data_IF_048302689933
#
_entry.id   IF_048302689933
#
_cell.length_a   1.000
_cell.length_b   1.000
_cell.length_c   1.000
_cell.angle_alpha   90.00
_cell.angle_beta   90.00
_cell.angle_gamma   90.00
#
_symmetry.space_group_name_H-M   'P 1'
#
loop_
_entity.id
_entity.type
_entity.pdbx_description
1 polymer ?
#
# COMPACT_ATOMS: atom_id res chain seq x y z
N UNK A 1 25.23 -35.44 -53.57
CA UNK A 1 23.90 -34.87 -51.97
C UNK A 1 24.54 -33.36 -52.19
N UNK A 2 23.99 -32.28 -52.22
CA UNK A 2 23.98 -31.19 -52.81
C UNK A 2 23.89 -30.11 -51.48
N UNK A 3 24.90 -29.72 -51.31
CA UNK A 3 25.01 -28.29 -50.26
C UNK A 3 24.22 -26.64 -51.03
N UNK A 4 23.58 -26.29 -50.48
CA UNK A 4 22.77 -25.40 -50.99
C UNK A 4 22.04 -24.28 -49.80
N UNK A 5 22.78 -22.98 -49.75
CA UNK A 5 22.81 -22.23 -48.11
C UNK A 5 21.84 -21.27 -48.76
N UNK A 6 20.88 -20.58 -47.66
CA UNK A 6 20.18 -19.92 -47.57
C UNK A 6 20.59 -19.35 -46.12
N UNK A 7 20.98 -18.13 -45.76
CA UNK A 7 20.68 -16.60 -46.19
C UNK A 7 19.98 -16.26 -44.83
N UNK A 8 20.40 -15.42 -43.24
CA UNK A 8 19.93 -14.34 -42.76
C UNK A 8 19.43 -13.03 -42.85
N UNK A 9 18.23 -12.88 -43.34
CA UNK A 9 17.64 -11.17 -43.65
C UNK A 9 18.21 -10.65 -42.16
N UNK A 10 19.06 -9.88 -42.15
CA UNK A 10 18.92 -8.83 -41.31
C UNK A 10 18.49 -7.26 -41.60
N UNK A 11 17.49 -7.22 -40.75
CA UNK A 11 17.04 -5.34 -41.23
C UNK A 11 16.89 -4.65 -40.07
N UNK A 12 18.20 -3.86 -40.40
CA UNK A 12 18.85 -2.93 -39.64
C UNK A 12 17.77 -1.47 -40.31
N UNK A 13 17.02 -1.16 -39.06
CA UNK A 13 15.92 0.07 -39.36
C UNK A 13 16.76 1.31 -38.26
N UNK A 14 17.37 1.78 -38.77
CA UNK A 14 17.87 3.56 -38.11
C UNK A 14 16.76 4.25 -37.90
N UNK A 15 16.19 4.64 -36.44
CA UNK A 15 15.37 5.29 -36.34
C UNK A 15 16.05 6.32 -35.05
N UNK A 16 16.07 7.76 -35.82
CA UNK A 16 16.90 8.77 -34.91
C UNK A 16 16.04 8.92 -33.54
N UNK A 17 17.31 8.93 -32.72
CA UNK A 17 16.72 9.87 -31.38
C UNK A 17 16.18 10.89 -31.41
N UNK A 18 15.09 11.04 -30.47
CA UNK A 18 14.89 12.51 -29.67
C UNK A 18 14.12 11.97 -27.99
N UNK A 19 14.64 12.79 -27.30
CA UNK A 19 14.41 12.84 -26.07
C UNK A 19 13.53 12.29 -25.01
N UNK A 20 13.72 11.41 -24.15
CA UNK A 20 12.07 11.06 -23.52
C UNK A 20 11.85 12.33 -22.81
N UNK A 21 10.64 12.74 -22.88
CA UNK A 21 9.89 13.54 -21.79
C UNK A 21 8.92 12.48 -20.86
N UNK A 22 9.67 12.40 -19.94
CA UNK A 22 8.98 12.15 -18.24
C UNK A 22 7.57 12.88 -17.80
N UNK A 23 6.16 12.79 -18.01
CA UNK A 23 5.14 13.38 -18.03
C UNK A 23 4.86 12.94 -16.29
N UNK A 24 5.50 13.84 -15.07
CA UNK A 24 5.32 13.60 -13.92
C UNK A 24 3.65 14.33 -14.08
N UNK A 25 3.06 12.93 -13.20
CA UNK A 25 1.58 13.61 -12.52
C UNK A 25 1.99 14.67 -11.04
N UNK A 26 2.19 15.95 -11.50
CA UNK A 26 1.88 16.76 -10.18
C UNK A 26 1.23 18.22 -10.69
N UNK A 27 0.11 18.09 -11.76
CA UNK A 27 -0.07 19.16 -11.88
C UNK A 27 -1.25 19.65 -12.08
N UNK A 28 -2.74 18.46 -11.65
CA UNK A 28 -3.83 18.87 -11.81
C UNK A 28 -4.89 18.89 -9.93
N UNK A 29 -3.96 19.13 -8.92
CA UNK A 29 -4.55 19.56 -8.25
C UNK A 29 -4.46 20.95 -7.41
N UNK A 30 -4.21 22.05 -7.90
CA UNK A 30 -4.07 23.00 -7.15
C UNK A 30 -4.93 24.63 -7.66
N UNK A 31 -5.89 24.44 -7.29
CA UNK A 31 -6.87 25.43 -7.53
C UNK A 31 -7.74 25.07 -7.03
N UNK A 32 -8.77 25.66 -5.81
CA UNK A 32 -8.44 27.09 -5.18
C UNK A 32 -8.92 26.71 -3.86
N UNK A 33 -7.87 27.24 -2.81
CA UNK A 33 -8.21 27.58 -1.02
C UNK A 33 -6.62 28.45 -1.04
N UNK A 34 -6.61 30.13 -1.25
CA UNK A 34 -5.72 30.83 -0.31
C UNK A 34 -6.84 31.92 0.21
N UNK A 35 -6.21 31.58 1.63
CA UNK A 35 -7.54 32.40 2.44
C UNK A 35 -6.38 33.04 3.25
N UNK A 36 -5.90 34.14 3.40
CA UNK A 36 -5.53 35.38 4.65
C UNK A 36 -5.49 36.82 4.41
N UNK A 37 -6.19 37.50 5.31
CA UNK A 37 -5.41 37.53 7.29
C UNK A 37 -7.10 38.04 7.40
N UNK A 38 -6.95 38.30 8.64
CA UNK A 38 -8.32 39.38 9.64
C UNK A 38 -7.65 40.80 9.54
N UNK A 39 -8.63 41.27 11.22
CA UNK A 39 -9.89 41.34 11.56
C UNK A 39 -10.62 42.41 11.88
N UNK A 40 -11.98 42.11 13.08
CA UNK A 40 -12.76 43.35 14.03
C UNK A 40 -14.10 43.96 13.46
N UNK A 41 -15.01 44.32 13.76
CA UNK A 41 -15.28 43.96 15.53
C UNK A 41 -16.88 44.55 15.38
N UNK A 42 -17.70 44.52 16.26
CA UNK A 42 -18.08 44.88 17.10
C UNK A 42 -19.75 45.93 16.32
N UNK A 43 -20.98 46.08 16.38
CA UNK A 43 -21.86 46.71 16.62
C UNK A 43 -22.87 47.47 16.27
N UNK A 44 -24.06 47.49 16.58
CA UNK A 44 -25.27 48.64 16.43
C UNK A 44 -25.53 48.99 15.07
N UNK A 45 -27.16 49.90 14.74
CA UNK A 45 -28.60 49.30 15.43
C UNK A 45 -29.20 50.54 14.46
N UNK A 46 -30.73 49.87 14.06
CA UNK A 46 -31.56 50.64 14.01
C UNK A 46 -31.68 51.59 13.15
N UNK A 47 -32.50 52.01 12.47
CA UNK A 47 -34.20 52.19 12.60
C UNK A 47 -34.86 52.38 11.65
N UNK A 48 -36.16 52.08 11.26
CA UNK A 48 -37.38 51.54 10.49
C UNK A 48 -38.12 52.83 9.84
N UNK A 49 -38.64 53.01 8.87
CA UNK A 49 -40.46 52.62 8.34
C UNK A 49 -40.80 52.92 7.33
N UNK A 50 -42.50 52.36 7.32
CA UNK A 50 -43.01 52.53 6.16
C UNK A 50 -42.98 52.41 4.78
N UNK A 51 -44.66 52.10 3.53
CA UNK A 51 -45.99 51.50 4.26
C UNK A 51 -45.99 51.04 3.08
N UNK A 52 -46.60 50.26 2.54
CA UNK A 52 -47.84 49.88 1.54
C UNK A 52 -48.03 50.12 0.21
N UNK A 53 -48.45 48.74 -0.81
CA UNK A 53 -49.30 48.89 -1.34
C UNK A 53 -48.74 49.26 -3.08
N UNK A 54 -49.58 48.76 -4.08
CA UNK A 54 -49.87 47.68 -4.86
C UNK A 54 -50.02 47.81 -6.02
N UNK A 55 -50.20 46.88 -6.86
CA UNK A 55 -50.63 46.64 -8.28
C UNK A 55 -49.79 46.56 -9.76
N UNK A 56 -49.81 45.39 -9.90
CA UNK A 56 -49.42 44.95 -11.73
C UNK A 56 -50.26 45.80 -12.69
N UNK A 57 -49.95 45.63 -13.77
CA UNK A 57 -50.57 44.50 -14.98
C UNK A 57 -49.64 43.99 -15.53
N UNK A 58 -49.83 43.01 -16.12
CA UNK A 58 -48.91 41.78 -17.18
C UNK A 58 -49.47 42.31 -18.66
N UNK A 59 -48.46 42.09 -19.53
CA UNK A 59 -49.24 40.65 -20.68
C UNK A 59 -47.67 40.30 -21.04
N UNK A 60 -48.43 38.46 -20.89
CA UNK A 60 -48.11 37.47 -22.08
C UNK A 60 -46.93 37.15 -22.37
N UNK A 61 -46.60 35.64 -22.67
CA UNK A 61 -44.92 35.45 -22.77
C UNK A 61 -44.56 35.69 -23.80
N UNK A 62 -43.24 35.46 -24.28
CA UNK A 62 -42.22 35.62 -25.64
C UNK A 62 -42.21 33.90 -25.57
N UNK A 63 -43.19 33.27 -26.57
CA UNK A 63 -42.92 32.32 -27.44
C UNK A 63 -41.65 32.29 -28.04
N UNK A 64 -41.13 30.96 -28.17
CA UNK A 64 -39.85 30.48 -29.58
C UNK A 64 -38.58 30.39 -29.23
N UNK A 65 -38.25 29.16 -28.28
CA UNK A 65 -37.42 28.33 -29.38
C UNK A 65 -35.32 28.91 -28.75
N UNK A 66 -35.54 28.93 -27.36
CA UNK A 66 -33.71 28.46 -26.72
C UNK A 66 -33.98 27.67 -25.36
N UNK A 67 -35.04 27.61 -24.94
CA UNK A 67 -34.97 26.50 -23.83
C UNK A 67 -34.60 25.24 -23.97
N UNK A 68 -34.87 24.26 -24.65
CA UNK A 68 -35.03 22.42 -24.54
C UNK A 68 -33.69 21.96 -24.74
N UNK A 69 -32.09 22.97 -25.82
CA UNK A 69 -31.31 22.96 -25.04
C UNK A 69 -30.62 23.77 -23.47
N UNK A 70 -31.17 23.89 -22.90
CA UNK A 70 -30.57 24.24 -21.82
C UNK A 70 -31.15 23.10 -20.60
N UNK A 71 -32.37 22.72 -20.95
CA UNK A 71 -32.52 21.20 -20.03
C UNK A 71 -31.92 20.47 -20.24
N UNK A 72 -31.91 20.04 -21.23
CA UNK A 72 -30.90 19.00 -22.22
C UNK A 72 -29.40 18.90 -21.03
N UNK A 73 -29.30 20.00 -21.52
CA UNK A 73 -27.76 20.10 -20.52
C UNK A 73 -27.75 20.11 -19.24
N UNK A 74 -28.36 20.24 -18.59
CA UNK A 74 -29.04 20.89 -17.09
C UNK A 74 -28.96 19.31 -16.93
N UNK A 75 -29.69 18.48 -17.49
CA UNK A 75 -30.26 16.88 -17.29
C UNK A 75 -29.02 16.13 -17.26
N UNK A 76 -27.91 16.39 -18.34
CA UNK A 76 -26.93 15.73 -18.96
C UNK A 76 -25.87 16.12 -17.55
N UNK A 77 -25.61 17.36 -17.33
CA UNK A 77 -25.09 17.48 -15.98
C UNK A 77 -25.00 16.57 -14.84
N UNK A 78 -26.57 16.70 -14.41
CA UNK A 78 -26.76 16.47 -13.43
C UNK A 78 -26.56 14.55 -13.38
N UNK A 79 -27.35 13.77 -14.32
CA UNK A 79 -26.50 12.60 -14.64
C UNK A 79 -25.45 12.09 -14.66
N UNK A 80 -24.28 12.82 -15.10
CA UNK A 80 -22.98 12.93 -15.14
C UNK A 80 -22.30 12.48 -13.76
N UNK A 81 -22.56 14.06 -12.90
CA UNK A 81 -22.88 14.31 -11.15
C UNK A 81 -22.84 13.29 -10.60
N UNK A 82 -24.34 12.27 -10.85
CA UNK A 82 -24.73 11.70 -10.01
C UNK A 82 -24.03 10.32 -10.14
N UNK A 83 -24.26 9.84 -11.35
CA UNK A 83 -22.73 8.50 -11.65
C UNK A 83 -21.46 8.59 -11.31
N UNK A 84 -20.79 9.86 -11.12
CA UNK A 84 -19.68 10.37 -10.30
C UNK A 84 -19.55 10.24 -8.72
N UNK A 85 -20.28 10.75 -8.29
CA UNK A 85 -20.92 10.28 -7.05
C UNK A 85 -20.79 8.97 -6.45
N UNK A 86 -21.93 8.38 -7.34
CA UNK A 86 -22.37 6.53 -7.15
C UNK A 86 -20.97 5.91 -7.15
N UNK A 87 -20.21 6.19 -8.40
CA UNK A 87 -18.85 5.60 -8.78
C UNK A 87 -18.04 5.99 -7.38
N UNK A 88 -17.86 6.80 -7.07
CA UNK A 88 -16.78 7.16 -6.08
C UNK A 88 -17.08 6.60 -4.55
N UNK A 89 -18.75 6.83 -4.28
CA UNK A 89 -18.88 5.67 -3.14
C UNK A 89 -18.43 4.43 -3.03
N UNK A 90 -18.69 3.90 -4.28
CA UNK A 90 -18.31 2.45 -4.41
C UNK A 90 -16.83 2.06 -4.36
N UNK A 91 -16.46 3.14 -4.75
CA UNK A 91 -14.99 2.69 -4.71
C UNK A 91 -14.39 3.29 -3.55
N UNK A 92 -14.93 4.18 -2.57
CA UNK A 92 -14.68 4.41 -0.64
C UNK A 92 -15.11 3.08 0.13
N UNK A 93 -16.73 2.24 -0.49
CA UNK A 93 -16.89 1.53 0.23
C UNK A 93 -16.36 0.09 0.55
N UNK A 94 -16.14 -0.08 -0.95
CA UNK A 94 -15.79 -2.00 -1.31
C UNK A 94 -14.63 -2.00 -2.11
N UNK A 95 -14.18 -3.03 -2.03
CA UNK A 95 -12.90 -2.94 -2.68
C UNK A 95 -13.55 -3.98 -3.93
N UNK A 96 -12.22 -4.04 -4.94
CA UNK A 96 -12.32 -4.00 -5.98
C UNK A 96 -13.32 -5.59 -6.68
N UNK A 97 -12.58 -6.90 -5.60
CA UNK A 97 -12.90 -8.07 -5.82
C UNK A 97 -14.23 -7.97 -5.38
N UNK A 98 -14.88 -6.98 -4.43
CA UNK A 98 -16.43 -7.61 -3.60
C UNK A 98 -17.19 -7.16 -5.10
N UNK A 99 -16.84 -6.04 -6.01
CA UNK A 99 -18.02 -5.28 -7.32
C UNK A 99 -17.23 -6.51 -7.98
N UNK A 100 -15.99 -6.93 -8.64
CA UNK A 100 -16.30 -7.98 -9.48
C UNK A 100 -16.95 -8.95 -9.21
N UNK A 101 -17.31 -9.77 -7.90
CA UNK A 101 -18.31 -10.47 -7.45
C UNK A 101 -19.78 -10.19 -7.38
N UNK A 102 -20.27 -9.01 -7.04
CA UNK A 102 -21.44 -8.49 -7.49
C UNK A 102 -22.10 -8.06 -8.52
N UNK A 103 -21.12 -8.16 -9.64
CA UNK A 103 -21.87 -6.96 -11.09
C UNK A 103 -21.22 -8.52 -11.78
N UNK A 104 -20.93 -9.88 -11.26
CA UNK A 104 -20.13 -10.53 -12.39
C UNK A 104 -21.51 -11.37 -13.15
N UNK A 105 -22.90 -11.51 -12.31
CA UNK A 105 -23.70 -12.50 -12.37
C UNK A 105 -24.76 -10.93 -14.02
N UNK A 106 -24.98 -9.84 -13.99
CA UNK A 106 -25.22 -9.11 -14.38
C UNK A 106 -24.23 -8.83 -15.53
N UNK A 107 -22.91 -8.77 -15.68
CA UNK A 107 -22.29 -8.97 -17.02
C UNK A 107 -22.16 -10.43 -17.30
N UNK A 108 -22.71 -11.38 -16.67
CA UNK A 108 -22.69 -12.56 -17.40
C UNK A 108 -24.03 -12.66 -18.21
N UNK A 109 -25.04 -11.99 -18.04
CA UNK A 109 -26.61 -11.77 -18.29
C UNK A 109 -26.53 -11.06 -19.55
N UNK A 110 -25.87 -10.02 -19.41
CA UNK A 110 -25.53 -9.01 -20.63
C UNK A 110 -24.94 -9.73 -22.26
N UNK A 111 -23.99 -11.12 -22.18
CA UNK A 111 -23.59 -11.49 -22.80
C UNK A 111 -24.00 -12.89 -23.17
N UNK A 112 -25.24 -13.37 -22.77
CA UNK A 112 -25.97 -14.14 -23.51
C UNK A 112 -26.60 -14.47 -24.72
N UNK A 113 -26.62 -14.93 -25.77
CA UNK A 113 -27.60 -14.91 -27.51
C UNK A 113 -29.01 -15.02 -27.08
N UNK A 114 -29.26 -14.10 -28.02
CA UNK A 114 -31.09 -13.87 -27.66
C UNK A 114 -31.35 -14.95 -28.60
N UNK A 115 -32.55 -15.93 -27.85
CA UNK A 115 -33.05 -17.42 -28.53
C UNK A 115 -33.68 -17.16 -29.55
N UNK A 116 -33.62 -17.64 -30.87
CA UNK A 116 -34.64 -17.48 -32.05
C UNK A 116 -35.70 -18.12 -31.93
N UNK A 117 -36.20 -18.99 -31.07
CA UNK A 117 -38.05 -19.06 -31.43
C UNK A 117 -38.40 -18.15 -30.20
N UNK A 118 -38.38 -17.10 -30.41
CA UNK A 118 -39.36 -15.95 -30.11
C UNK A 118 -40.38 -15.02 -30.81
N UNK A 119 -41.15 -15.06 -30.55
CA UNK A 119 -42.37 -13.81 -31.49
C UNK A 119 -41.37 -12.60 -31.65
N UNK A 120 -41.65 -11.87 -32.71
CA UNK A 120 -40.84 -10.97 -33.32
C UNK A 120 -41.52 -9.33 -32.70
N UNK A 121 -42.28 -9.17 -31.96
CA UNK A 121 -42.84 -8.11 -30.93
C UNK A 121 -41.25 -8.77 -29.65
N UNK A 122 -41.48 -9.68 -29.02
CA UNK A 122 -40.76 -10.55 -27.89
C UNK A 122 -39.44 -10.35 -28.03
N UNK A 123 -38.88 -10.50 -29.37
CA UNK A 123 -37.66 -10.49 -30.20
C UNK A 123 -36.81 -8.93 -30.65
N UNK A 124 -38.06 -7.99 -30.71
CA UNK A 124 -37.74 -6.55 -30.46
C UNK A 124 -37.25 -5.99 -29.22
N UNK A 125 -38.42 -6.56 -28.24
CA UNK A 125 -38.61 -6.46 -26.83
C UNK A 125 -37.33 -6.60 -26.55
N UNK A 126 -36.69 -7.98 -26.23
CA UNK A 126 -35.31 -8.76 -26.17
C UNK A 126 -34.16 -7.77 -27.03
N UNK A 127 -34.34 -7.38 -27.85
CA UNK A 127 -33.38 -6.76 -28.65
C UNK A 127 -32.92 -5.49 -27.61
N UNK A 128 -33.70 -4.69 -27.74
CA UNK A 128 -34.32 -3.36 -27.24
C UNK A 128 -33.55 -3.52 -25.54
N UNK A 129 -34.34 -4.23 -24.92
CA UNK A 129 -33.37 -4.54 -23.07
C UNK A 129 -32.21 -5.22 -23.49
N UNK A 130 -31.56 -5.73 -24.19
CA UNK A 130 -30.19 -6.25 -24.88
C UNK A 130 -29.23 -4.89 -24.79
N UNK A 131 -29.62 -3.98 -25.78
CA UNK A 131 -28.89 -2.75 -25.70
C UNK A 131 -28.71 -1.60 -24.05
N UNK A 132 -29.95 -1.93 -23.76
CA UNK A 132 -29.81 -1.12 -22.25
C UNK A 132 -29.12 -2.01 -21.02
N UNK A 133 -28.69 -3.03 -21.34
CA UNK A 133 -27.99 -3.53 -20.25
C UNK A 133 -26.72 -4.09 -20.70
N UNK A 134 -26.64 -3.89 -22.07
CA UNK A 134 -24.90 -3.87 -22.64
C UNK A 134 -24.37 -2.68 -22.22
N UNK A 135 -24.43 -1.43 -22.52
CA UNK A 135 -23.99 -0.68 -21.83
C UNK A 135 -23.69 -0.19 -20.55
N UNK A 136 -24.26 -0.30 -19.51
CA UNK A 136 -23.84 -0.50 -18.13
C UNK A 136 -23.09 -1.61 -17.83
N UNK A 137 -23.29 -3.14 -18.42
CA UNK A 137 -22.07 -4.09 -18.52
C UNK A 137 -20.50 -3.64 -18.92
N UNK A 138 -20.63 -2.96 -19.59
CA UNK A 138 -19.77 -1.83 -20.51
C UNK A 138 -18.94 -1.21 -19.57
N UNK A 139 -19.76 -0.35 -18.86
CA UNK A 139 -19.22 0.50 -18.08
C UNK A 139 -18.91 0.35 -16.91
N UNK A 140 -19.42 -0.93 -16.12
CA UNK A 140 -18.48 -1.77 -15.20
C UNK A 140 -17.76 -2.20 -15.48
N UNK A 141 -17.39 -2.91 -16.49
CA UNK A 141 -16.30 -3.28 -17.15
C UNK A 141 -15.33 -2.86 -17.16
N UNK A 142 -15.38 -1.49 -17.86
CA UNK A 142 -14.46 0.15 -17.86
C UNK A 142 -14.22 0.66 -16.71
N UNK A 143 -14.56 -0.10 -15.61
CA UNK A 143 -14.51 0.67 -14.26
C UNK A 143 -13.14 0.15 -13.43
N UNK A 144 -13.93 -1.72 -13.51
CA UNK A 144 -13.19 -2.40 -12.99
C UNK A 144 -11.91 -2.47 -13.24
N UNK A 145 -11.58 -2.25 -14.88
CA UNK A 145 -10.29 -2.20 -15.42
C UNK A 145 -9.72 -1.16 -14.98
N UNK A 146 -10.07 -0.09 -15.16
CA UNK A 146 -9.23 1.71 -14.95
C UNK A 146 -9.39 1.11 -13.49
N UNK A 147 -9.79 0.80 -12.54
CA UNK A 147 -9.67 0.60 -10.91
C UNK A 147 -8.60 -0.29 -10.56
N UNK A 148 -8.64 -1.40 -11.27
CA UNK A 148 -7.40 -2.58 -11.20
C UNK A 148 -6.13 -2.41 -11.46
N UNK A 149 -5.75 -1.38 -12.67
CA UNK A 149 -4.65 -0.04 -13.39
C UNK A 149 -4.07 0.41 -12.25
N UNK A 150 -5.15 1.22 -11.31
CA UNK A 150 -4.86 2.34 -10.38
C UNK A 150 -4.22 1.47 -9.17
N UNK A 151 -4.98 0.47 -8.47
CA UNK A 151 -4.69 -1.15 -7.39
C UNK A 151 -3.60 -1.63 -7.90
N UNK A 152 -3.04 -1.78 -8.87
CA UNK A 152 -1.95 -2.34 -9.48
C UNK A 152 -0.88 -2.04 -9.55
N UNK A 153 -1.05 -0.24 -9.64
CA UNK A 153 -0.16 0.43 -9.56
C UNK A 153 0.56 1.21 -8.20
N UNK A 154 -0.76 1.09 -7.19
CA UNK A 154 -0.54 1.45 -5.81
C UNK A 154 0.11 0.20 -5.21
N UNK A 155 -0.06 -0.65 -5.60
CA UNK A 155 0.56 -2.12 -4.60
C UNK A 155 1.49 -2.71 -5.19
N UNK A 156 2.43 -1.74 -5.76
CA UNK A 156 3.90 -1.68 -6.48
C UNK A 156 4.41 -1.18 -5.21
N UNK A 157 4.00 -0.24 -4.76
CA UNK A 157 4.44 1.19 -3.73
C UNK A 157 4.12 0.57 -2.24
N UNK A 158 2.91 -0.27 -2.02
CA UNK A 158 2.37 -0.45 -0.91
C UNK A 158 2.80 -2.15 -0.03
N UNK A 159 2.91 -2.76 -1.54
CA UNK A 159 3.34 -4.40 -1.01
C UNK A 159 5.04 -4.49 -1.35
N UNK A 160 5.49 -5.74 -0.51
CA UNK A 160 7.22 -5.52 -0.42
C UNK A 160 7.32 -6.30 -2.21
N UNK A 161 8.83 -6.06 -2.57
CA UNK A 161 8.86 -5.95 -3.74
C UNK A 161 8.84 -7.34 -4.23
N UNK A 162 8.68 -8.72 -3.57
CA UNK A 162 8.66 -10.02 -3.78
C UNK A 162 7.68 -10.61 -3.07
N UNK A 163 7.34 -11.44 -3.18
CA UNK A 163 6.62 -12.72 -2.59
C UNK A 163 7.56 -13.31 -1.92
N UNK A 164 8.09 -13.72 -1.92
CA UNK A 164 9.51 -14.39 -1.44
C UNK A 164 10.77 -13.55 -1.10
N UNK A 165 10.93 -12.83 0.07
CA UNK A 165 12.57 -11.71 -0.01
C UNK A 165 13.32 -12.58 0.28
N UNK A 166 13.68 -13.83 0.68
CA UNK A 166 14.80 -14.55 0.74
C UNK A 166 14.87 -15.79 -0.15
N UNK A 167 16.02 -16.59 -0.86
CA UNK A 167 15.78 -17.67 -1.00
C UNK A 167 15.78 -18.64 -0.49
N UNK A 168 14.93 -20.26 -1.40
CA UNK A 168 14.73 -21.03 -0.71
C UNK A 168 16.48 -21.81 0.54
N UNK A 169 16.35 -22.02 1.11
CA UNK A 169 17.31 -22.59 2.09
C UNK A 169 18.26 -24.22 1.54
N UNK A 170 18.86 -24.05 1.75
CA UNK A 170 19.70 -25.48 0.82
C UNK A 170 18.93 -27.00 2.49
N UNK A 171 18.82 -28.15 1.59
CA UNK A 171 18.28 -29.00 2.44
C UNK A 171 18.92 -29.57 3.75
N UNK A 172 20.06 -29.39 4.03
CA UNK A 172 21.23 -29.47 4.96
C UNK A 172 20.92 -27.82 6.00
N UNK A 173 20.21 -26.91 5.73
CA UNK A 173 19.98 -26.07 6.96
C UNK A 173 18.64 -25.57 6.85
N UNK A 174 17.75 -25.99 6.75
CA UNK A 174 16.34 -25.89 6.59
C UNK A 174 16.31 -26.10 8.57
N UNK A 175 16.79 -26.25 8.93
CA UNK A 175 17.17 -26.52 10.48
C UNK A 175 17.17 -25.62 11.77
N UNK A 176 17.66 -24.52 10.65
CA UNK A 176 18.59 -23.40 11.41
C UNK A 176 17.46 -22.57 11.77
N UNK A 177 17.80 -21.44 12.80
CA UNK A 177 17.24 -20.69 13.45
C UNK A 177 17.35 -19.18 12.64
N UNK A 178 16.57 -18.43 12.20
CA UNK A 178 16.58 -17.31 11.05
C UNK A 178 16.22 -15.83 12.36
N UNK A 179 17.39 -15.41 12.80
CA UNK A 179 17.67 -14.17 13.44
C UNK A 179 17.22 -13.12 12.47
N UNK A 180 16.18 -12.29 12.76
CA UNK A 180 15.90 -10.97 11.75
C UNK A 180 16.51 -9.72 12.94
N UNK A 181 17.43 -8.98 12.28
CA UNK A 181 18.06 -7.71 13.08
C UNK A 181 17.27 -6.63 12.34
N UNK A 182 16.65 -5.48 13.02
CA UNK A 182 16.90 -4.26 12.80
C UNK A 182 18.19 -3.40 12.86
N UNK A 183 18.28 -1.99 12.05
CA UNK A 183 20.15 -1.54 11.79
C UNK A 183 19.71 -0.03 12.99
N UNK A 184 18.59 0.78 12.64
CA UNK A 184 18.69 1.95 13.62
C UNK A 184 17.98 1.90 14.83
N UNK A 185 18.81 2.34 15.75
CA UNK A 185 18.42 2.21 17.09
C UNK A 185 18.74 0.77 17.83
N UNK A 186 18.90 -0.05 16.93
CA UNK A 186 19.33 -1.84 17.16
C UNK A 186 20.34 -2.17 17.39
N UNK A 187 21.16 -1.69 16.29
CA UNK A 187 22.13 -2.27 15.30
C UNK A 187 23.52 -0.89 15.69
N UNK A 188 22.94 -0.03 15.12
CA UNK A 188 23.56 1.32 14.88
C UNK A 188 22.34 2.55 15.44
N UNK A 189 23.03 3.71 15.33
CA UNK A 189 22.36 4.73 15.61
C UNK A 189 23.23 5.99 15.02
N UNK A 190 21.92 6.72 14.26
CA UNK A 190 22.00 7.95 13.13
C UNK A 190 22.00 9.28 13.41
N UNK A 191 22.22 10.09 13.46
CA UNK A 191 22.17 11.42 14.17
C UNK A 191 22.36 12.73 13.03
N UNK A 192 21.75 13.69 12.95
CA UNK A 192 22.76 14.70 12.36
C UNK A 192 22.63 16.09 13.08
N UNK A 193 23.77 16.07 12.50
CA UNK A 193 23.95 17.99 13.60
C UNK A 193 24.48 18.60 12.69
N UNK A 194 24.14 20.10 12.33
CA UNK A 194 24.74 21.05 11.69
C UNK A 194 26.29 21.13 11.59
N UNK A 195 26.92 20.96 12.46
CA UNK A 195 28.41 21.15 12.35
C UNK A 195 28.88 19.91 11.59
N UNK A 196 27.95 19.03 12.29
CA UNK A 196 28.87 17.65 11.65
C UNK A 196 28.50 16.77 10.26
N UNK A 197 27.21 17.17 10.40
CA UNK A 197 26.34 16.48 8.85
C UNK A 197 25.81 14.94 10.01
N UNK A 198 25.27 13.68 8.90
CA UNK A 198 24.83 12.89 9.41
C UNK A 198 26.06 12.19 9.87
N UNK A 199 25.97 11.63 11.14
CA UNK A 199 26.91 10.56 11.35
C UNK A 199 26.31 9.24 11.77
N UNK A 200 27.04 8.33 11.40
CA UNK A 200 26.34 7.22 12.21
C UNK A 200 27.77 6.25 13.53
N UNK A 201 26.48 5.46 14.63
CA UNK A 201 27.81 5.30 15.72
C UNK A 201 27.09 3.88 15.37
N UNK A 202 28.51 2.84 16.04
CA UNK A 202 27.99 1.51 16.29
C UNK A 202 27.39 1.61 18.11
N UNK A 203 26.37 0.21 18.17
CA UNK A 203 26.01 0.36 19.58
C UNK A 203 27.31 -0.22 19.71
N UNK A 204 27.48 -0.53 21.32
CA UNK A 204 28.59 -1.14 21.83
C UNK A 204 28.33 -3.10 21.66
N UNK A 205 29.70 -3.49 21.44
CA UNK A 205 29.23 -5.04 21.19
C UNK A 205 28.53 -5.40 20.31
N UNK A 206 28.33 -4.50 19.48
CA UNK A 206 27.80 -5.09 17.91
C UNK A 206 28.75 -6.11 17.22
N UNK A 207 29.64 -5.72 17.48
CA UNK A 207 30.52 -6.40 16.34
C UNK A 207 30.93 -8.20 17.16
N UNK A 208 30.96 -8.18 18.59
CA UNK A 208 31.12 -9.45 19.20
C UNK A 208 29.47 -10.38 18.79
N UNK A 209 28.30 -9.18 18.99
CA UNK A 209 27.15 -9.53 18.61
C UNK A 209 26.85 -10.39 17.52
N UNK A 210 26.96 -9.73 16.35
CA UNK A 210 26.56 -10.05 14.94
C UNK A 210 28.21 -11.65 15.05
N UNK A 211 28.93 -11.94 15.17
CA UNK A 211 29.98 -12.60 14.99
C UNK A 211 29.92 -13.98 15.67
N UNK A 212 29.05 -14.16 16.94
CA UNK A 212 28.75 -15.00 18.18
C UNK A 212 27.32 -15.50 17.23
N UNK A 213 25.76 -15.20 16.88
CA UNK A 213 24.62 -15.56 16.25
C UNK A 213 25.23 -15.68 14.97
N UNK A 214 25.91 -15.78 14.02
CA UNK A 214 26.45 -16.05 12.59
C UNK A 214 27.23 -17.14 12.93
N UNK A 215 27.46 -17.52 14.08
CA UNK A 215 27.57 -19.07 14.00
C UNK A 215 26.73 -20.48 14.37
N UNK A 216 25.53 -20.06 14.93
CA UNK A 216 24.46 -20.78 15.28
C UNK A 216 23.21 -20.46 14.39
N UNK A 217 22.79 -18.97 14.41
CA UNK A 217 21.78 -18.48 12.99
C UNK A 217 22.04 -17.74 12.16
N UNK A 218 20.88 -17.91 11.09
CA UNK A 218 21.02 -17.17 9.80
C UNK A 218 20.83 -15.61 10.33
N UNK A 219 21.51 -15.02 10.21
CA UNK A 219 21.35 -13.62 10.47
C UNK A 219 20.95 -12.97 9.04
N UNK A 220 20.15 -12.05 9.33
CA UNK A 220 19.67 -11.29 8.42
C UNK A 220 18.99 -10.07 8.75
N UNK A 221 19.64 -8.75 8.35
CA UNK A 221 19.27 -7.23 8.82
C UNK A 221 18.51 -7.14 8.06
N UNK A 222 17.19 -6.51 8.43
CA UNK A 222 15.91 -6.04 7.93
C UNK A 222 15.50 -4.82 8.41
N UNK A 223 16.18 -3.24 7.74
CA UNK A 223 15.59 -1.88 7.69
C UNK A 223 14.43 -1.15 7.34
N UNK A 224 13.86 -0.12 7.78
CA UNK A 224 13.56 0.50 6.81
C UNK A 224 13.65 1.51 5.96
N UNK A 225 15.10 1.55 6.29
CA UNK A 225 15.79 2.59 5.41
C UNK A 225 15.90 2.08 4.13
N UNK A 226 15.93 3.46 3.45
CA UNK A 226 16.46 2.80 1.72
C UNK A 226 17.80 2.27 1.81
N UNK A 227 17.52 1.43 0.94
CA UNK A 227 19.50 0.52 0.26
C UNK A 227 20.54 1.74 0.20
N UNK A 228 20.43 2.97 -0.28
CA UNK A 228 21.20 3.62 0.04
C UNK A 228 22.03 4.09 1.18
N UNK A 229 21.44 4.19 2.16
CA UNK A 229 21.69 4.41 3.43
C UNK A 229 22.39 2.85 4.18
N UNK A 230 21.23 1.43 3.89
CA UNK A 230 21.66 0.56 4.76
C UNK A 230 22.82 -0.46 4.13
N UNK A 231 23.08 -0.41 2.62
CA UNK A 231 24.16 -0.94 2.16
C UNK A 231 25.93 -0.24 2.47
N UNK A 232 25.98 0.94 2.52
CA UNK A 232 27.21 1.34 3.10
C UNK A 232 27.25 1.58 4.43
N UNK A 233 26.30 1.41 5.17
CA UNK A 233 26.55 0.93 7.27
C UNK A 233 26.43 -0.16 6.84
N UNK A 234 26.21 -1.20 6.56
CA UNK A 234 26.38 -2.55 6.50
C UNK A 234 27.36 -2.96 6.39
N UNK A 235 28.55 -2.70 5.25
CA UNK A 235 29.51 -3.00 4.21
C UNK A 235 30.82 -2.41 5.32
N UNK A 236 30.67 -1.20 6.12
CA UNK A 236 31.76 -0.82 7.39
C UNK A 236 31.45 -1.40 8.51
N UNK A 237 29.88 -2.18 9.06
CA UNK A 237 29.57 -2.60 9.79
C UNK A 237 29.92 -4.50 10.08
N UNK A 238 29.59 -5.26 9.03
CA UNK A 238 29.59 -6.07 8.62
C UNK A 238 31.08 -6.92 7.98
N UNK A 239 32.22 -6.13 8.38
CA UNK A 239 33.30 -6.73 7.78
C UNK A 239 34.31 -8.15 7.35
N UNK A 240 33.24 -8.92 8.52
CA UNK A 240 33.64 -10.50 8.39
C UNK A 240 32.81 -11.25 7.57
N UNK A 241 31.66 -10.84 6.85
CA UNK A 241 30.70 -11.49 6.30
C UNK A 241 29.36 -11.95 7.35
N UNK A 242 29.40 -11.80 8.93
CA UNK A 242 28.13 -12.67 9.73
C UNK A 242 26.93 -12.63 9.13
N UNK A 243 26.79 -11.52 8.08
CA UNK A 243 25.10 -11.27 7.51
C UNK A 243 24.96 -11.57 6.83
N UNK A 244 23.88 -12.83 6.49
CA UNK A 244 23.81 -13.72 5.30
C UNK A 244 22.92 -12.82 3.77
N UNK A 245 22.21 -12.30 4.26
CA UNK A 245 20.92 -11.56 3.44
C UNK A 245 20.61 -9.88 4.45
N UNK A 246 20.32 -8.88 3.16
CA UNK A 246 20.05 -7.92 3.53
C UNK A 246 18.72 -6.96 2.89
N UNK A 247 18.11 -6.78 3.79
CA UNK A 247 16.37 -5.74 3.37
C UNK A 247 16.81 -4.49 3.70
N UNK A 248 16.07 -3.83 2.88
CA UNK A 248 15.68 -2.59 3.32
C UNK A 248 14.26 -1.90 2.95
N UNK A 249 14.31 -0.80 2.89
CA UNK A 249 13.01 -0.61 2.49
C UNK A 249 11.71 -1.22 1.76
N UNK A 250 12.38 -1.66 0.24
CA UNK A 250 11.85 -2.24 -0.51
C UNK A 250 11.02 -3.44 -0.38
N UNK A 251 11.65 -4.06 0.60
CA UNK A 251 10.82 -5.90 1.23
C UNK A 251 9.81 -5.26 2.55
N UNK A 252 9.88 -3.63 2.86
CA UNK A 252 8.76 -3.32 3.77
C UNK A 252 7.26 -3.90 3.14
N UNK A 253 6.14 -3.94 4.36
CA UNK A 253 4.92 -3.26 3.76
C UNK A 253 4.54 -2.09 4.27
N UNK A 254 4.05 -1.09 3.31
CA UNK A 254 3.89 0.38 3.97
C UNK A 254 1.85 0.31 4.02
N UNK A 255 1.87 0.60 5.51
CA UNK A 255 0.37 0.38 5.64
C UNK A 255 0.08 1.73 6.98
N UNK A 256 -0.73 2.68 6.52
CA UNK A 256 -1.32 3.77 7.37
C UNK A 256 -0.07 4.27 7.60
N UNK A 257 0.56 4.77 6.35
CA UNK A 257 1.67 5.69 6.60
C UNK A 257 2.83 5.60 7.59
N UNK A 258 3.03 3.88 7.43
CA UNK A 258 4.13 3.40 7.91
C UNK A 258 4.25 2.02 7.59
N UNK A 259 5.81 1.98 7.64
CA UNK A 259 6.39 0.60 7.24
C UNK A 259 6.89 -0.03 8.44
N UNK A 260 5.78 -1.39 7.81
CA UNK A 260 6.16 -2.80 8.77
C UNK A 260 6.83 -3.88 7.74
N UNK A 261 7.46 -4.75 8.64
CA UNK A 261 8.55 -5.36 8.46
C UNK A 261 7.08 -6.80 8.74
N UNK A 262 7.27 -7.72 7.56
CA UNK A 262 6.42 -8.93 7.36
C UNK A 262 7.55 -10.18 7.02
N UNK A 263 7.27 -10.79 7.85
CA UNK A 263 7.85 -12.01 8.49
C UNK A 263 7.56 -12.94 7.78
N UNK A 264 6.48 -13.10 7.70
CA UNK A 264 5.47 -14.14 6.59
C UNK A 264 6.40 -14.20 5.48
N UNK A 265 6.55 -13.14 4.67
CA UNK A 265 7.28 -13.27 3.22
C UNK A 265 8.60 -13.55 3.46
N UNK A 266 9.63 -13.92 4.32
CA UNK A 266 10.57 -14.03 4.49
C UNK A 266 11.33 -15.67 3.57
N UNK A 267 9.60 -16.06 3.56
CA UNK A 267 10.04 -17.65 2.96
C UNK A 267 11.00 -18.64 4.38
N UNK A 268 10.65 -18.37 5.75
CA UNK A 268 11.22 -19.29 6.50
C UNK A 268 10.07 -19.80 7.53
N UNK A 269 10.49 -21.04 8.45
CA UNK A 269 9.34 -20.88 9.17
C UNK A 269 9.26 -20.28 10.28
N UNK A 270 7.78 -19.87 10.51
CA UNK A 270 7.75 -18.78 11.44
C UNK A 270 7.57 -18.93 12.81
N UNK A 271 8.16 -20.53 13.06
CA UNK A 271 8.02 -21.21 14.40
C UNK A 271 9.99 -20.74 14.83
N UNK A 272 10.65 -19.97 14.16
CA UNK A 272 12.31 -20.63 13.92
C UNK A 272 12.44 -18.95 13.23
N UNK A 273 12.11 -18.06 13.49
CA UNK A 273 11.97 -16.76 13.12
C UNK A 273 11.93 -16.10 14.58
N UNK A 274 13.42 -15.17 14.59
CA UNK A 274 12.94 -14.44 16.03
C UNK A 274 13.52 -12.91 15.34
N UNK A 275 12.40 -11.81 15.70
CA UNK A 275 12.82 -10.43 15.27
C UNK A 275 13.43 -9.60 16.52
N UNK A 276 14.65 -8.79 16.27
CA UNK A 276 14.91 -8.46 17.44
C UNK A 276 14.96 -7.01 16.91
N UNK A 277 14.27 -5.70 17.72
CA UNK A 277 14.78 -4.74 17.67
C UNK A 277 13.80 -3.66 18.33
N UNK A 278 14.56 -2.44 18.53
CA UNK A 278 14.21 -1.15 19.45
C UNK A 278 12.30 -0.96 19.81
N UNK A 279 11.70 -1.19 18.69
CA UNK A 279 10.59 -0.52 18.20
C UNK A 279 9.54 -2.15 17.49
N UNK A 280 10.23 -3.25 17.67
CA UNK A 280 9.87 -4.54 17.51
C UNK A 280 8.00 -4.53 17.35
N UNK A 281 7.40 -4.41 17.90
CA UNK A 281 6.05 -4.46 18.57
C UNK A 281 5.45 -3.36 17.42
N UNK A 282 6.45 -2.49 16.83
CA UNK A 282 5.46 -1.37 16.53
C UNK A 282 6.07 -1.33 15.19
N UNK A 283 6.76 -2.46 14.78
CA UNK A 283 7.39 -2.53 13.19
C UNK A 283 7.18 -3.56 12.86
N UNK A 284 6.73 -4.35 13.22
CA UNK A 284 6.14 -6.10 12.83
C UNK A 284 4.93 -6.06 12.47
N UNK A 285 4.63 -6.82 12.24
CA UNK A 285 3.09 -7.72 11.45
C UNK A 285 3.30 -8.87 12.28
N UNK A 286 3.81 -9.57 12.51
CA UNK A 286 3.69 -11.14 13.70
C UNK A 286 4.33 -10.43 14.61
N UNK A 287 3.97 -9.75 15.82
CA UNK A 287 4.38 -9.49 16.92
C UNK A 287 4.72 -10.74 18.30
N UNK A 288 4.45 -11.89 17.68
CA UNK A 288 4.24 -12.70 18.37
C UNK A 288 6.40 -13.55 18.13
N UNK A 289 6.73 -12.98 17.35
CA UNK A 289 8.28 -13.30 16.80
C UNK A 289 9.08 -12.15 17.30
N UNK A 290 8.44 -11.74 17.74
CA UNK A 290 8.91 -9.91 17.94
C UNK A 290 9.71 -10.33 20.05
N UNK A 291 11.40 -9.98 19.74
CA UNK A 291 11.94 -10.18 20.58
C UNK A 291 12.28 -8.20 20.90
N UNK A 292 11.52 -7.58 21.76
CA UNK A 292 11.40 -6.28 21.80
C UNK A 292 13.37 -5.75 22.83
N UNK A 293 13.72 -4.95 22.65
CA UNK A 293 14.91 -3.95 23.03
C UNK A 293 14.88 -3.20 23.73
N UNK A 294 15.91 -2.98 24.27
CA UNK A 294 15.69 -1.07 24.38
C UNK A 294 16.61 -0.55 23.00
N UNK A 295 15.60 0.44 22.73
CA UNK A 295 16.33 1.46 21.75
C UNK A 295 17.28 2.49 21.97
N UNK A 296 18.13 2.02 21.60
CA UNK A 296 19.43 2.27 21.93
C UNK A 296 20.07 4.39 21.16
N UNK A 297 20.57 5.25 21.65
CA UNK A 297 20.43 6.64 21.56
C UNK A 297 22.02 7.24 22.18
N UNK A 298 22.75 6.51 22.01
CA UNK A 298 24.35 6.84 22.00
C UNK A 298 24.94 6.42 23.60
N UNK A 299 24.06 5.90 24.48
CA UNK A 299 24.16 5.32 25.57
C UNK A 299 25.97 4.75 25.53
N UNK A 300 27.00 4.95 26.51
CA UNK A 300 28.39 4.54 25.87
C UNK A 300 28.13 3.12 27.29
N UNK A 301 27.24 3.02 27.61
CA UNK A 301 27.19 1.80 28.86
C UNK A 301 26.32 0.83 28.66
N UNK A 302 25.75 0.99 27.75
CA UNK A 302 24.68 -0.11 26.99
C UNK A 302 25.31 -1.72 26.95
N UNK A 303 25.26 -2.27 27.62
CA UNK A 303 25.55 -3.53 27.49
C UNK A 303 24.32 -4.73 26.47
N UNK A 304 23.27 -4.13 26.58
CA UNK A 304 21.77 -4.75 26.48
C UNK A 304 22.18 -5.70 24.78
N UNK A 305 22.53 -6.05 23.79
CA UNK A 305 23.22 -6.94 23.10
C UNK A 305 24.02 -8.14 23.70
N UNK A 306 25.44 -7.81 23.94
CA UNK A 306 26.38 -8.77 24.81
C UNK A 306 24.86 -9.46 26.33
N UNK A 307 23.97 -8.83 26.52
CA UNK A 307 23.49 -9.37 27.39
C UNK A 307 22.78 -10.63 27.11
N UNK A 308 22.19 -10.21 25.72
CA UNK A 308 21.05 -11.12 24.60
C UNK A 308 21.68 -12.54 24.56
N UNK A 309 23.31 -12.27 24.48
CA UNK A 309 24.08 -13.49 24.10
C UNK A 309 23.50 -14.94 24.59
N UNK A 310 24.02 -15.27 25.46
CA UNK A 310 23.20 -16.15 26.61
C UNK A 310 22.09 -16.75 26.45
N UNK A 311 21.00 -16.00 26.39
CA UNK A 311 19.93 -15.84 26.03
C UNK A 311 19.56 -17.05 24.60
N UNK A 312 20.09 -16.06 23.34
CA UNK A 312 20.18 -16.48 21.91
C UNK A 312 20.90 -17.77 21.98
N UNK A 313 22.06 -17.87 22.44
CA UNK A 313 23.01 -19.11 22.25
C UNK A 313 22.02 -20.59 22.76
N UNK A 314 21.70 -20.63 23.57
CA UNK A 314 20.29 -21.73 23.74
C UNK A 314 19.49 -21.83 23.09
N UNK A 315 19.50 -22.41 22.30
CA UNK A 315 18.01 -23.19 21.48
C UNK A 315 17.14 -23.51 21.75
N UNK A 316 16.92 -24.18 23.10
CA UNK A 316 15.72 -24.59 23.57
C UNK A 316 14.92 -23.12 24.18
N UNK A 317 15.57 -22.35 24.48
CA UNK A 317 15.35 -21.13 25.42
C UNK A 317 15.04 -20.36 23.94
N UNK A 318 15.12 -20.16 23.38
CA UNK A 318 15.13 -19.37 21.90
C UNK A 318 13.47 -19.91 21.63
N UNK A 319 13.68 -21.56 21.41
CA UNK A 319 12.02 -22.16 20.68
C UNK A 319 11.08 -21.74 21.74
N UNK A 320 11.41 -22.03 23.29
CA UNK A 320 10.65 -21.72 24.60
C UNK A 320 9.94 -20.45 24.23
N UNK A 321 10.20 -19.46 23.94
CA UNK A 321 10.48 -17.84 23.98
C UNK A 321 9.57 -17.89 22.58
N UNK A 322 9.77 -18.09 21.51
CA UNK A 322 8.69 -18.15 20.50
C UNK A 322 7.59 -18.86 20.93
N UNK A 323 7.27 -20.09 21.37
CA UNK A 323 6.03 -20.98 21.93
C UNK A 323 5.36 -19.84 22.92
N UNK A 324 6.02 -19.32 23.71
CA UNK A 324 5.16 -18.82 25.21
C UNK A 324 4.97 -17.87 24.46
N UNK A 325 5.90 -17.02 23.60
CA UNK A 325 5.18 -15.07 23.22
C UNK A 325 3.57 -15.88 22.25
N UNK A 326 3.79 -16.89 21.29
CA UNK A 326 2.63 -17.52 20.87
C UNK A 326 1.16 -17.59 21.74
N UNK A 327 1.13 -18.15 22.36
CA UNK A 327 0.36 -18.35 23.39
C UNK A 327 0.02 -16.78 24.15
N UNK A 328 0.89 -16.33 24.83
CA UNK A 328 0.16 -14.74 25.28
C UNK A 328 -0.59 -14.05 23.96
N UNK A 329 -0.01 -13.64 22.38
CA UNK A 329 -0.63 -12.95 21.44
C UNK A 329 -1.86 -14.17 21.58
N UNK A 330 -2.27 -14.99 21.02
CA UNK A 330 -2.95 -15.84 21.05
C UNK A 330 -4.40 -15.70 21.89
N UNK A 331 -4.14 -15.56 23.26
CA UNK A 331 -5.00 -15.43 24.32
C UNK A 331 -5.20 -13.44 24.58
N UNK A 332 -4.44 -12.90 23.87
CA UNK A 332 -4.98 -11.72 23.70
C UNK A 332 -5.74 -11.22 22.53
N UNK A 333 -6.19 -11.87 21.26
CA UNK A 333 -6.74 -12.30 20.43
C UNK A 333 -8.15 -12.69 20.88
N UNK A 334 -8.14 -13.89 21.00
CA UNK A 334 -9.31 -14.47 22.16
C UNK A 334 -9.54 -13.17 22.91
N UNK A 335 -8.93 -12.64 23.63
CA UNK A 335 -9.86 -12.00 24.58
C UNK A 335 -10.38 -10.25 23.79
N UNK A 336 -9.47 -9.86 22.73
CA UNK A 336 -9.97 -8.84 21.74
C UNK A 336 -11.62 -9.23 21.03
N UNK A 337 -11.56 -10.57 20.53
CA UNK A 337 -12.49 -11.36 19.44
C UNK A 337 -13.75 -11.20 20.69
N UNK A 338 -13.49 -11.49 22.02
CA UNK A 338 -14.17 -11.78 23.14
C UNK A 338 -15.27 -10.64 23.43
N UNK A 339 -14.46 -9.45 23.69
CA UNK A 339 -14.92 -8.05 24.05
C UNK A 339 -15.25 -7.49 23.10
N UNK A 340 -15.18 -7.84 21.38
CA UNK A 340 -16.06 -7.11 19.85
C UNK A 340 -17.48 -7.70 20.49
N UNK A 341 -17.28 -9.10 20.51
CA UNK A 341 -18.75 -9.73 20.38
C UNK A 341 -19.79 -9.24 21.64
N UNK A 342 -19.19 -8.70 22.91
CA UNK A 342 -20.02 -8.03 23.78
C UNK A 342 -20.32 -7.03 23.59
N UNK A 343 -20.00 -6.30 22.34
CA UNK A 343 -19.99 -4.48 22.40
C UNK A 343 -21.01 -4.36 21.29
N UNK A 344 -21.49 -5.56 20.50
CA UNK A 344 -22.51 -5.61 19.88
C UNK A 344 -24.07 -5.91 19.99
#
# INVERSE_FOLDING_TARGET
MSRIARSRFALTLRSSAAPFSTISPAAAAAASLASKEAPAGADASSAPKEAAAAGDPSPAPPSGTRSSFRLLKAGIFTAVTAALGATGYVTYAYSVDEVDQMTREFRKNSKLPISEDLSCFEKFKAMAYSETVKVPAAAIDLYLDVRSQIEDQIQGFVEPSSEKLLPDLPPQEQHVFTIVLDLNETLVYSDWKRERGWRTFKRPGVDAFLEHLAKFYEVVVYSDQLSMYVDPVMERLDAKGCVRHRLSRVATKYVNGKHYRDLSKLNRDPARVIYISGHALDSCLQPENCLPIKPWKLEAEDTQLIDLIPLLECRDIAAEFLERSRRVYEQKEQKQQHGRIWRR
#
